data_IF_723992918849
#
_entry.id   IF_723992918849
#
_cell.length_a   1.000
_cell.length_b   1.000
_cell.length_c   1.000
_cell.angle_alpha   90.00
_cell.angle_beta   90.00
_cell.angle_gamma   90.00
#
_symmetry.space_group_name_H-M   'P 1'
#
loop_
_entity.id
_entity.type
_entity.pdbx_description
1 polymer ?
#
# COMPACT_ATOMS: atom_id res chain seq x y z
N UNK A 1 -25.27 -3.51 -23.01
CA UNK A 1 -24.22 -3.04 -21.90
C UNK A 1 -23.26 -3.64 -21.78
N UNK A 2 -22.39 -3.59 -21.91
CA UNK A 2 -20.77 -4.59 -21.18
C UNK A 2 -21.00 -4.39 -19.44
N UNK A 3 -20.81 -5.77 -18.81
CA UNK A 3 -20.65 -5.48 -17.36
C UNK A 3 -18.84 -5.18 -17.31
N UNK A 4 -18.54 -4.57 -15.95
CA UNK A 4 -17.29 -4.26 -15.99
C UNK A 4 -16.73 -5.30 -15.17
N UNK A 5 -15.14 -5.73 -15.87
CA UNK A 5 -14.55 -6.72 -15.39
C UNK A 5 -14.08 -6.57 -14.16
N UNK A 6 -13.45 -5.39 -13.65
CA UNK A 6 -12.84 -5.28 -12.72
C UNK A 6 -12.47 -3.36 -12.95
N UNK A 7 -12.05 -2.58 -11.45
CA UNK A 7 -11.78 -1.45 -10.87
C UNK A 7 -10.35 -1.34 -11.19
N UNK A 8 -9.56 -0.36 -11.74
CA UNK A 8 -8.00 -0.12 -11.18
C UNK A 8 -8.46 0.71 -10.22
N UNK A 9 -7.77 1.01 -9.15
CA UNK A 9 -7.75 2.23 -8.04
C UNK A 9 -6.29 1.93 -7.49
N UNK A 10 -5.56 2.95 -7.08
CA UNK A 10 -4.49 2.87 -6.30
C UNK A 10 -4.61 2.79 -5.02
N UNK A 11 -4.11 1.84 -4.18
CA UNK A 11 -4.37 1.50 -2.91
C UNK A 11 -3.11 0.87 -2.36
N UNK A 12 -2.54 1.54 -0.88
CA UNK A 12 -1.50 0.69 -0.41
C UNK A 12 -1.64 1.26 1.04
N UNK A 13 -0.82 1.19 1.93
CA UNK A 13 -0.65 1.97 3.62
C UNK A 13 -0.58 3.31 3.34
N UNK A 14 0.39 4.03 2.30
CA UNK A 14 0.23 5.18 1.52
C UNK A 14 -0.78 5.77 1.18
N UNK A 15 -2.06 4.81 0.59
CA UNK A 15 -3.11 5.68 -0.05
C UNK A 15 -4.36 4.63 0.21
N UNK A 16 -5.71 4.66 1.16
CA UNK A 16 -6.41 3.95 2.09
C UNK A 16 -7.30 4.56 1.45
N UNK A 17 -7.76 5.99 0.25
CA UNK A 17 -8.95 6.52 0.19
C UNK A 17 -10.31 5.48 -0.79
N UNK A 18 -9.50 4.26 -1.39
CA UNK A 18 -10.56 3.51 -2.04
C UNK A 18 -11.66 2.80 -1.20
N UNK A 19 -10.73 2.74 0.32
CA UNK A 19 -11.85 2.24 1.60
C UNK A 19 -12.63 3.12 2.43
N UNK A 20 -12.85 4.40 2.16
CA UNK A 20 -13.65 5.89 2.37
C UNK A 20 -14.58 6.44 1.38
N UNK A 21 -14.40 6.19 0.19
CA UNK A 21 -15.18 7.14 -1.06
C UNK A 21 -16.13 6.03 -1.68
N UNK A 22 -16.59 4.96 -0.97
CA UNK A 22 -17.54 4.09 -1.25
C UNK A 22 -17.37 3.28 -2.87
N UNK A 23 -16.03 3.54 -3.40
CA UNK A 23 -15.78 2.63 -4.29
C UNK A 23 -15.79 1.08 -4.14
N UNK A 24 -14.65 0.99 -2.98
CA UNK A 24 -14.37 -0.30 -2.70
C UNK A 24 -16.10 -1.29 -2.12
N UNK A 25 -16.91 -0.61 -1.34
CA UNK A 25 -18.48 -0.81 -1.32
C UNK A 25 -18.73 -1.76 -2.17
N UNK A 26 -19.45 -0.89 -3.46
CA UNK A 26 -19.70 -0.50 -4.36
C UNK A 26 -19.20 -1.78 -5.44
N UNK A 27 -17.72 -1.78 -5.35
CA UNK A 27 -17.56 -3.13 -6.13
C UNK A 27 -17.74 -4.19 -5.29
N UNK A 28 -17.57 -4.49 -4.27
CA UNK A 28 -18.40 -5.43 -3.44
C UNK A 28 -19.89 -5.81 -3.26
N UNK A 29 -20.65 -4.92 -3.67
CA UNK A 29 -21.68 -5.19 -4.30
C UNK A 29 -22.37 -5.58 -5.12
N UNK A 30 -21.83 -5.29 -6.38
CA UNK A 30 -21.64 -5.86 -7.70
C UNK A 30 -21.15 -6.46 -8.09
N UNK A 31 -20.12 -7.41 -7.11
CA UNK A 31 -19.02 -8.47 -7.27
C UNK A 31 -18.15 -7.79 -8.27
N UNK A 32 -17.36 -6.73 -8.41
CA UNK A 32 -16.51 -6.04 -9.51
C UNK A 32 -15.19 -6.76 -8.22
N UNK A 33 -14.28 -7.16 -8.79
CA UNK A 33 -12.93 -6.85 -8.75
C UNK A 33 -12.40 -5.88 -8.28
N UNK A 34 -11.34 -5.50 -7.38
CA UNK A 34 -10.28 -4.04 -7.37
C UNK A 34 -8.82 -4.13 -8.00
N UNK A 35 -8.32 -3.84 -9.37
CA UNK A 35 -6.95 -3.62 -9.22
C UNK A 35 -5.94 -2.97 -8.24
N UNK A 36 -5.38 -3.34 -7.30
CA UNK A 36 -5.07 -2.90 -6.64
C UNK A 36 -3.23 -2.09 -7.42
N UNK A 37 -3.43 -0.65 -7.68
CA UNK A 37 -2.03 -0.50 -8.43
C UNK A 37 -1.48 0.71 -7.20
N UNK A 38 -0.12 0.60 -7.65
CA UNK A 38 0.75 0.87 -6.20
C UNK A 38 0.93 0.80 -5.39
N UNK A 39 0.79 -0.77 -5.14
CA UNK A 39 0.49 -1.56 -3.64
C UNK A 39 1.51 -1.25 -2.55
N UNK A 40 2.87 -0.71 -3.23
CA UNK A 40 4.26 -0.93 -2.70
C UNK A 40 4.29 1.45 -2.39
N UNK A 41 3.67 1.83 -2.49
CA UNK A 41 3.57 3.76 -2.52
C UNK A 41 4.30 4.27 -2.96
N UNK A 42 4.55 3.57 -4.26
CA UNK A 42 5.67 3.82 -5.26
C UNK A 42 7.60 3.63 -4.89
N UNK A 43 7.39 2.80 -4.01
CA UNK A 43 8.82 2.32 -3.28
C UNK A 43 9.18 2.64 -2.22
N UNK A 44 8.34 3.21 -1.66
CA UNK A 44 8.43 3.68 0.20
C UNK A 44 8.52 2.54 0.91
N UNK A 45 7.14 1.74 0.82
CA UNK A 45 7.19 0.53 1.68
C UNK A 45 7.37 -0.68 1.30
N UNK A 46 8.79 -0.47 0.52
CA UNK A 46 9.85 -1.64 0.46
C UNK A 46 11.36 -1.53 1.39
N UNK A 47 11.21 -0.27 2.20
CA UNK A 47 12.35 -0.21 3.31
C UNK A 47 13.64 0.06 2.38
N UNK A 48 13.66 0.69 0.77
CA UNK A 48 14.55 1.04 0.40
C UNK A 48 14.94 2.77 -0.05
N UNK A 49 13.62 3.27 0.46
CA UNK A 49 13.81 4.25 0.19
C UNK A 49 13.26 5.19 1.39
N UNK A 50 14.46 5.61 2.44
CA UNK A 50 14.43 6.36 3.55
C UNK A 50 14.72 7.77 3.83
N UNK A 51 15.10 8.43 2.76
CA UNK A 51 15.50 9.44 2.14
C UNK A 51 15.24 10.20 0.87
N UNK A 52 14.71 11.47 0.51
CA UNK A 52 14.59 12.37 -0.62
C UNK A 52 16.37 12.05 -1.25
N UNK A 53 17.43 11.73 -0.71
CA UNK A 53 18.63 10.89 -1.34
C UNK A 53 18.24 9.62 -1.99
N UNK A 54 17.64 9.19 -2.11
CA UNK A 54 17.85 7.36 -2.27
C UNK A 54 16.78 7.89 -3.81
N UNK A 55 16.03 8.49 -4.05
CA UNK A 55 15.07 8.95 -5.27
C UNK A 55 16.20 9.38 -6.47
N UNK A 56 16.63 8.50 -7.66
CA UNK A 56 17.10 9.21 -8.45
C UNK A 56 17.31 10.25 -9.16
N UNK A 57 18.19 11.00 -9.51
CA UNK A 57 17.95 12.50 -9.99
C UNK A 57 17.09 12.21 -11.31
N UNK A 58 16.06 13.42 -11.40
CA UNK A 58 15.16 13.41 -12.69
C UNK A 58 14.08 12.02 -12.91
N UNK A 59 13.48 11.54 -11.39
CA UNK A 59 12.53 10.38 -11.12
C UNK A 59 11.42 12.07 -10.79
N UNK A 60 10.06 11.26 -11.33
CA UNK A 60 9.12 12.16 -11.39
C UNK A 60 8.44 12.34 -9.98
N UNK A 61 8.93 11.56 -9.05
CA UNK A 61 8.52 11.50 -7.61
C UNK A 61 9.20 12.62 -7.17
N UNK A 62 10.13 13.52 -7.57
CA UNK A 62 10.16 14.55 -7.28
C UNK A 62 9.52 15.96 -7.16
N UNK A 63 8.54 15.49 -8.56
CA UNK A 63 7.07 16.52 -8.74
C UNK A 63 5.91 16.16 -8.05
N UNK A 64 6.12 15.04 -7.20
CA UNK A 64 4.97 14.61 -6.51
C UNK A 64 4.65 15.36 -4.88
N UNK A 65 3.54 15.75 -4.72
CA UNK A 65 3.05 16.32 -3.75
C UNK A 65 4.02 15.59 -1.96
N UNK A 66 3.29 14.18 -2.15
CA UNK A 66 3.83 13.67 -0.83
C UNK A 66 5.70 13.81 -1.08
N UNK A 67 6.26 14.05 -2.13
CA UNK A 67 7.74 13.81 -2.31
C UNK A 67 8.65 14.81 -1.45
N UNK A 68 7.43 16.26 -1.74
CA UNK A 68 8.09 17.21 -1.29
C UNK A 68 8.90 17.43 0.04
N UNK A 69 9.89 17.50 0.70
CA UNK A 69 10.51 17.74 1.95
C UNK A 69 9.86 17.62 2.96
N UNK A 70 8.93 18.09 3.37
CA UNK A 70 8.01 18.69 4.62
C UNK A 70 6.77 17.63 4.65
N UNK A 71 6.30 17.34 3.58
CA UNK A 71 5.31 15.93 3.55
C UNK A 71 5.93 14.91 3.66
N UNK A 72 7.18 14.39 2.66
CA UNK A 72 7.92 13.03 2.80
C UNK A 72 8.58 13.09 4.30
N UNK A 73 8.88 14.16 5.23
CA UNK A 73 9.33 13.86 6.63
C UNK A 73 8.14 13.18 7.00
N UNK A 74 6.94 13.96 7.03
CA UNK A 74 5.99 13.87 7.69
C UNK A 74 5.23 12.41 7.73
N UNK A 75 5.14 11.94 6.67
CA UNK A 75 4.81 10.49 5.87
C UNK A 75 5.69 9.98 6.38
N UNK A 76 7.29 9.69 6.78
CA UNK A 76 7.73 8.83 7.05
C UNK A 76 7.73 8.21 8.23
N UNK A 77 7.34 9.14 8.99
CA UNK A 77 6.83 8.24 10.96
C UNK A 77 5.79 6.91 10.14
N UNK A 78 4.60 7.51 9.59
CA UNK A 78 3.99 5.92 9.10
C UNK A 78 4.94 4.84 8.08
N UNK A 79 5.90 5.28 7.41
CA UNK A 79 6.38 4.11 7.15
C UNK A 79 7.48 3.56 8.00
N UNK A 80 7.64 4.31 8.38
CA UNK A 80 8.66 3.63 9.98
C UNK A 80 8.20 2.81 11.25
N UNK A 81 7.04 2.73 11.57
CA UNK A 81 6.13 2.22 11.60
C UNK A 81 6.07 0.83 11.10
N UNK A 82 5.72 0.58 9.75
CA UNK A 82 5.19 -0.18 9.14
C UNK A 82 6.73 -1.05 9.14
N UNK A 83 7.74 -0.54 9.33
CA UNK A 83 9.31 -1.45 9.01
C UNK A 83 9.56 -1.80 10.25
N UNK A 84 9.41 -1.48 11.07
CA UNK A 84 9.19 -2.18 12.67
C UNK A 84 8.23 -2.72 12.61
N UNK A 85 7.48 -3.06 12.03
CA UNK A 85 6.56 -4.38 12.51
C UNK A 85 7.20 -5.04 11.30
N UNK A 86 7.53 -5.23 10.44
CA UNK A 86 8.26 -5.96 10.00
C UNK A 86 9.60 -6.47 10.10
N UNK A 87 10.30 -5.64 11.25
CA UNK A 87 11.03 -6.14 11.78
C UNK A 87 10.80 -7.26 12.33
N UNK A 88 10.09 -6.74 13.52
CA UNK A 88 9.75 -8.11 14.07
C UNK A 88 8.86 -8.83 14.23
N UNK A 89 8.22 -9.09 13.00
CA UNK A 89 7.93 -10.36 12.39
C UNK A 89 9.01 -11.24 11.43
N UNK A 90 10.30 -10.41 11.73
CA UNK A 90 10.92 -10.81 10.28
C UNK A 90 10.95 -11.43 8.67
N UNK A 91 10.47 -10.03 8.55
CA UNK A 91 9.60 -10.24 7.26
C UNK A 91 10.33 -8.77 6.26
N UNK A 92 10.07 -8.65 4.83
CA UNK A 92 10.53 -7.47 4.34
C UNK A 92 9.40 -6.56 4.49
N UNK A 93 9.25 -5.23 4.48
CA UNK A 93 7.93 -4.55 4.52
C UNK A 93 7.27 -4.19 3.43
N UNK A 94 7.95 -4.55 2.09
CA UNK A 94 6.97 -5.15 0.87
C UNK A 94 5.67 -6.04 1.31
N UNK A 95 6.70 -7.22 2.07
CA UNK A 95 5.59 -8.09 2.56
C UNK A 95 4.37 -8.16 3.79
N UNK A 96 4.69 -7.07 4.50
CA UNK A 96 3.38 -6.33 5.21
C UNK A 96 2.58 -5.69 4.25
N UNK A 97 2.94 -4.62 3.25
CA UNK A 97 2.20 -3.68 2.48
C UNK A 97 1.17 -4.57 2.14
N UNK A 98 1.72 -5.76 0.71
CA UNK A 98 0.75 -6.78 0.80
C UNK A 98 0.31 -7.63 1.26
N UNK A 99 0.30 -8.01 2.26
CA UNK A 99 -0.24 -8.44 3.01
C UNK A 99 -1.59 -8.06 3.62
N UNK A 100 -1.12 -6.76 4.35
CA UNK A 100 -2.61 -5.61 4.47
C UNK A 100 -3.37 -6.04 3.27
N UNK A 101 -3.13 -5.73 2.48
CA UNK A 101 -3.90 -5.46 1.09
C UNK A 101 -4.96 -6.68 0.97
N UNK A 102 -4.00 -8.03 1.03
CA UNK A 102 -5.13 -9.23 0.73
C UNK A 102 -5.80 -9.49 2.27
N UNK A 103 -5.09 -8.90 3.26
CA UNK A 103 -6.39 -9.40 4.60
C UNK A 103 -7.93 -8.29 4.20
N UNK A 104 -7.55 -7.17 3.91
CA UNK A 104 -8.52 -6.08 4.00
C UNK A 104 -9.43 -6.76 2.43
N UNK A 105 -8.62 -7.42 1.28
CA UNK A 105 -9.28 -8.15 0.51
C UNK A 105 -10.51 -9.04 1.19
N UNK A 106 -10.02 -9.84 2.68
CA UNK A 106 -10.71 -11.23 3.07
C UNK A 106 -12.15 -10.81 4.06
N UNK A 107 -12.10 -9.56 4.30
CA UNK A 107 -12.70 -8.73 5.25
C UNK A 107 -14.64 -8.72 4.53
N UNK A 108 -15.28 -9.35 5.42
CA UNK A 108 -16.98 -9.16 5.38
C UNK A 108 -16.96 -7.37 4.61
N UNK A 109 -17.91 -7.43 3.72
CA UNK A 109 -18.33 -6.35 3.09
C UNK A 109 -17.20 -5.86 2.22
N UNK A 110 -15.79 -6.47 1.27
CA UNK A 110 -15.14 -5.50 1.03
C UNK A 110 -14.98 -6.63 -0.64
N UNK A 111 -14.87 -5.85 -1.62
CA UNK A 111 -14.33 -7.15 -2.63
C UNK A 111 -13.26 -7.78 -3.28
N UNK A 112 -13.15 -8.58 -3.99
CA UNK A 112 -11.67 -9.15 -4.35
C UNK A 112 -10.92 -8.09 -4.44
N UNK A 113 -9.45 -7.57 -3.72
CA UNK A 113 -8.78 -7.09 -4.35
C UNK A 113 -7.18 -7.40 -4.67
N UNK A 114 -6.42 -7.37 -5.94
CA UNK A 114 -6.04 -8.01 -6.34
C UNK A 114 -4.33 -6.73 -6.56
N UNK A 115 -3.73 -7.05 -5.75
CA UNK A 115 -2.67 -6.03 -5.75
C UNK A 115 -1.67 -6.34 -6.94
N UNK A 116 -0.95 -5.13 -7.86
CA UNK A 116 -0.35 -5.57 -8.70
C UNK A 116 1.07 -4.63 -8.18
N UNK A 117 2.08 -5.42 -7.77
CA UNK A 117 3.35 -4.62 -7.02
C UNK A 117 4.51 -4.65 -7.97
N UNK A 118 5.16 -3.91 -8.68
CA UNK A 118 6.28 -3.74 -9.46
C UNK A 118 7.46 -4.89 -9.05
N UNK A 119 7.79 -5.29 -10.09
CA UNK A 119 8.70 -6.46 -10.04
C UNK A 119 9.76 -6.68 -11.00
N UNK A 120 10.80 -5.56 -11.00
CA UNK A 120 12.00 -5.61 -12.20
C UNK A 120 12.99 -6.43 -12.17
N UNK A 121 13.33 -7.01 -11.12
CA UNK A 121 14.00 -8.23 -10.92
C UNK A 121 13.57 -9.67 -10.44
N UNK A 122 14.17 -10.60 -10.61
CA UNK A 122 13.22 -11.99 -10.24
C UNK A 122 13.08 -11.96 -8.41
N UNK A 123 14.10 -11.71 -8.08
CA UNK A 123 14.57 -11.39 -6.61
C UNK A 123 13.26 -10.36 -5.97
N UNK A 124 12.99 -9.45 -6.63
CA UNK A 124 11.58 -8.42 -6.13
C UNK A 124 10.26 -9.34 -6.35
N UNK A 125 9.99 -10.14 -7.59
CA UNK A 125 8.85 -10.67 -7.44
C UNK A 125 8.79 -11.96 -6.84
N UNK A 126 10.27 -12.90 -6.97
CA UNK A 126 9.99 -13.89 -5.46
C UNK A 126 9.52 -13.59 -4.27
N UNK A 127 10.18 -12.13 -3.44
CA UNK A 127 9.90 -11.38 -2.31
C UNK A 127 8.18 -11.26 -2.62
N UNK A 128 7.67 -10.39 -3.38
CA UNK A 128 6.30 -10.03 -3.68
C UNK A 128 5.54 -11.20 -3.69
N UNK A 129 5.49 -11.98 -4.21
CA UNK A 129 5.14 -13.64 -4.35
C UNK A 129 4.97 -14.81 -3.39
N UNK A 130 6.41 -14.66 -2.24
CA UNK A 130 6.64 -15.28 -1.35
C UNK A 130 5.62 -14.93 -0.09
N UNK A 131 5.12 -14.42 -0.19
CA UNK A 131 3.76 -14.01 0.34
C UNK A 131 4.09 -14.01 2.04
N UNK A 132 3.90 -12.46 2.30
CA UNK A 132 3.45 -12.60 3.58
C UNK A 132 2.04 -13.38 3.70
N UNK A 133 1.68 -14.33 4.95
CA UNK A 133 0.74 -14.70 5.49
C UNK A 133 0.15 -13.59 5.63
N UNK A 134 -1.59 -14.44 5.48
CA UNK A 134 -2.52 -12.99 6.14
C UNK A 134 -1.91 -12.41 7.47
N UNK A 135 -1.97 -10.89 7.17
CA UNK A 135 -1.95 -10.67 9.03
C UNK A 135 -2.59 -10.95 10.43
N UNK A 136 -2.38 -11.20 11.17
CA UNK A 136 -3.48 -11.59 12.21
C UNK A 136 -4.42 -10.61 12.64
N UNK A 137 -5.21 -10.75 13.78
CA UNK A 137 -6.39 -9.48 14.09
C UNK A 137 -5.36 -8.15 14.87
N UNK A 138 -4.31 -9.15 15.35
CA UNK A 138 -3.52 -7.73 16.23
C UNK A 138 -2.76 -7.06 15.64
N UNK A 139 -2.00 -7.48 14.55
CA UNK A 139 -1.18 -6.84 13.66
C UNK A 139 -2.17 -5.76 12.69
N UNK A 140 -3.62 -6.44 12.39
CA UNK A 140 -4.54 -5.58 11.63
C UNK A 140 -4.95 -4.28 12.55
N UNK A 141 -4.97 -4.61 13.86
CA UNK A 141 -5.11 -3.42 14.51
C UNK A 141 -4.51 -2.82 14.70
N UNK A 142 -2.84 -3.26 15.17
CA UNK A 142 -2.02 -2.20 15.28
C UNK A 142 -1.96 -1.06 13.83
N UNK A 143 -1.73 -1.59 12.24
CA UNK A 143 -1.56 -0.90 11.67
C UNK A 143 -3.03 -0.16 11.12
N UNK A 144 -4.01 -0.32 11.68
CA UNK A 144 -5.12 0.71 11.56
C UNK A 144 -4.87 2.18 12.76
N UNK A 145 -4.44 1.33 13.87
CA UNK A 145 -4.07 2.16 14.65
C UNK A 145 -2.62 3.56 14.23
N UNK A 146 -1.92 3.13 13.01
CA UNK A 146 -0.47 3.53 12.65
C UNK A 146 -1.33 4.90 11.49
N UNK A 147 -2.03 3.89 10.80
CA UNK A 147 -2.96 5.00 10.01
C UNK A 147 -3.95 6.04 10.39
N UNK A 148 -4.17 6.09 11.62
CA UNK A 148 -5.09 6.78 12.48
C UNK A 148 -4.13 8.20 12.70
N UNK A 149 -3.01 7.92 13.77
CA UNK A 149 -1.93 8.24 14.09
C UNK A 149 -1.54 9.27 12.98
N UNK A 150 -0.75 8.57 12.01
CA UNK A 150 0.03 9.30 11.17
C UNK A 150 -1.05 9.48 9.38
N UNK A 151 -1.54 10.11 9.40
CA UNK A 151 -2.42 10.98 8.25
C UNK A 151 -1.37 10.95 7.13
N UNK A 152 -1.83 10.78 5.89
CA UNK A 152 -0.56 11.14 4.79
C UNK A 152 -0.41 12.54 4.35
N UNK A 153 0.11 13.15 4.15
CA UNK A 153 0.29 14.43 3.92
C UNK A 153 0.37 14.77 2.25
N UNK A 154 0.09 15.28 1.78
CA UNK A 154 0.55 15.97 0.61
C UNK A 154 -0.56 15.25 -0.90
N UNK A 155 -1.10 15.56 -1.77
CA UNK A 155 -1.95 15.17 -2.59
C UNK A 155 -1.52 14.19 -3.35
N UNK A 156 -2.40 13.26 -3.79
CA UNK A 156 -1.94 11.90 -4.01
C UNK A 156 -1.06 12.09 -5.83
N UNK A 157 -1.63 12.86 -6.74
CA UNK A 157 -1.07 13.69 -8.13
C UNK A 157 -0.60 15.70 -7.88
#
# INVERSE_FOLDING_TARGET
MHPIAAVEAEMSLWSTDILHNDIAKTCAELDIPVIAYSPLGRGVLTGSVTSLADIPDGDIRHHMSRFQEENFKHNMKLINEVNELATRRGVAPAQIALAWIRTQSNKPGMPTIIPIPGGTTKDKVVQNMGGAQALADSEMAEIEAILEEHTVSGARY
#
